data_IF_529057963192
#
_entry.id   IF_529057963192
#
_cell.length_a   1.000
_cell.length_b   1.000
_cell.length_c   1.000
_cell.angle_alpha   90.00
_cell.angle_beta   90.00
_cell.angle_gamma   90.00
#
_symmetry.space_group_name_H-M   'P 1'
#
loop_
_entity.id
_entity.type
_entity.pdbx_description
1 polymer ?
#
# COMPACT_ATOMS: atom_id res chain seq x y z
N UNK A 1 -10.49 7.15 30.20
CA UNK A 1 -11.16 6.48 29.00
C UNK A 1 -10.68 7.03 27.92
N UNK A 2 -9.63 7.19 26.53
CA UNK A 2 -9.22 7.55 25.56
C UNK A 2 -9.74 6.35 24.64
N UNK A 3 -10.92 6.84 23.67
CA UNK A 3 -11.43 6.14 23.02
C UNK A 3 -10.51 5.26 22.24
N UNK A 4 -10.30 3.98 22.16
CA UNK A 4 -9.26 3.25 20.99
C UNK A 4 -9.00 3.37 19.94
N UNK A 5 -10.90 3.90 19.53
CA UNK A 5 -10.89 4.45 17.91
C UNK A 5 -10.15 5.96 17.37
N UNK A 6 -9.41 6.47 18.47
CA UNK A 6 -9.04 7.64 18.07
C UNK A 6 -7.40 7.61 18.07
N UNK A 7 -6.67 7.05 18.17
CA UNK A 7 -5.30 6.91 17.99
C UNK A 7 -4.73 7.38 16.96
N UNK A 8 -5.02 6.27 16.09
CA UNK A 8 -4.61 5.60 14.63
C UNK A 8 -4.46 7.02 13.65
N UNK A 9 -3.83 7.98 13.60
CA UNK A 9 -3.43 8.98 12.42
C UNK A 9 -2.26 8.65 11.72
N UNK A 10 -2.57 7.00 11.73
CA UNK A 10 -0.69 6.33 11.11
C UNK A 10 -1.21 5.96 9.38
N UNK A 11 0.54 6.24 9.04
CA UNK A 11 0.42 5.86 7.63
C UNK A 11 0.41 4.61 7.47
N UNK A 12 -0.58 3.69 6.91
CA UNK A 12 -0.85 2.50 6.51
C UNK A 12 -0.92 1.87 5.18
N UNK A 13 -0.30 0.74 5.00
CA UNK A 13 -0.63 0.17 3.74
C UNK A 13 -1.76 -0.88 3.61
N UNK A 14 -2.71 -0.57 2.37
CA UNK A 14 -3.89 -1.39 2.35
C UNK A 14 -3.63 -2.12 1.08
N UNK A 15 -3.05 -3.85 1.38
CA UNK A 15 -2.92 -4.52 0.17
C UNK A 15 -4.69 -5.17 0.13
N UNK A 16 -5.11 -5.27 -1.25
CA UNK A 16 -5.78 -5.75 -1.58
C UNK A 16 -5.45 -6.66 -2.95
N UNK A 17 -6.71 -7.37 -3.64
CA UNK A 17 -6.07 -8.99 -4.49
C UNK A 17 -5.86 -8.66 -5.59
N UNK A 18 -5.88 -6.76 -6.23
CA UNK A 18 -5.08 -6.27 -7.33
C UNK A 18 -4.81 -4.87 -7.35
N UNK A 19 -4.44 -4.57 -5.97
CA UNK A 19 -4.23 -3.09 -5.42
C UNK A 19 -3.80 -2.90 -4.19
N UNK A 20 -2.92 -2.37 -4.39
CA UNK A 20 -1.78 -1.53 -3.18
C UNK A 20 -2.21 -0.05 -3.13
N UNK A 21 -2.51 0.24 -1.75
CA UNK A 21 -2.31 1.70 -1.19
C UNK A 21 -1.32 1.70 -0.60
N UNK A 22 -0.03 2.19 -0.57
CA UNK A 22 1.39 2.50 0.02
C UNK A 22 1.12 3.12 1.76
N UNK A 23 1.97 3.15 2.40
CA UNK A 23 2.16 3.71 3.55
C UNK A 23 2.07 5.20 3.42
N UNK A 24 2.61 5.81 2.28
CA UNK A 24 2.29 7.40 1.37
C UNK A 24 0.77 7.42 0.98
N UNK A 25 0.18 6.25 1.17
CA UNK A 25 -1.30 6.66 0.15
C UNK A 25 -1.36 6.83 -1.04
N UNK A 26 0.23 6.52 -1.62
CA UNK A 26 0.16 6.00 -3.44
C UNK A 26 -0.80 4.92 -3.64
N UNK A 27 -1.89 4.67 -4.33
CA UNK A 27 -2.68 3.83 -5.17
C UNK A 27 -2.59 3.39 -6.18
N UNK A 28 -2.36 2.12 -6.37
CA UNK A 28 -1.94 1.80 -8.11
C UNK A 28 -2.11 -0.07 -7.57
N UNK A 29 -3.02 -0.42 -9.14
CA UNK A 29 -3.21 -1.56 -9.19
C UNK A 29 -1.73 -2.70 -9.77
N UNK A 30 -1.85 -3.91 -9.80
CA UNK A 30 -1.41 -5.13 -10.43
C UNK A 30 -1.76 -6.20 -10.17
N UNK A 31 -1.36 -7.09 -10.96
CA UNK A 31 -1.61 -8.53 -10.74
C UNK A 31 -0.39 -9.47 -9.76
N UNK A 32 -1.22 -9.49 -8.38
CA UNK A 32 -0.21 -10.92 -7.40
C UNK A 32 -0.07 -11.66 -8.29
N UNK A 33 1.11 -12.64 -8.45
CA UNK A 33 1.51 -13.48 -8.57
C UNK A 33 1.61 -14.77 -7.52
N UNK A 34 1.24 -16.07 -7.91
CA UNK A 34 1.71 -16.91 -6.62
C UNK A 34 3.07 -17.34 -5.89
N UNK A 35 3.75 -16.24 -6.72
CA UNK A 35 5.59 -16.32 -5.52
C UNK A 35 5.07 -15.06 -4.75
N UNK A 36 5.77 -15.44 -3.56
CA UNK A 36 6.15 -14.28 -2.56
C UNK A 36 6.81 -13.14 -2.48
N UNK A 37 5.77 -11.85 -2.92
CA UNK A 37 5.99 -10.58 -2.80
C UNK A 37 6.55 -9.86 -1.50
N UNK A 38 7.33 -9.32 -1.77
CA UNK A 38 7.85 -8.58 -0.06
C UNK A 38 6.45 -7.17 -0.06
N UNK A 39 5.68 -7.53 0.67
CA UNK A 39 5.16 -6.42 1.74
C UNK A 39 5.45 -4.87 1.76
N UNK A 40 5.87 -5.59 3.07
CA UNK A 40 6.91 -4.61 3.67
C UNK A 40 8.15 -5.01 4.77
N UNK A 41 9.11 -4.68 5.44
CA UNK A 41 9.90 -5.20 6.24
C UNK A 41 10.02 -3.93 7.00
N UNK A 42 10.18 -4.45 8.50
CA UNK A 42 11.37 -3.91 9.73
C UNK A 42 12.50 -3.35 9.11
N UNK A 43 12.80 -2.18 9.72
CA UNK A 43 14.17 -1.78 9.30
C UNK A 43 14.73 -1.61 10.85
N UNK A 44 15.33 -2.52 11.62
CA UNK A 44 15.79 -2.24 13.17
C UNK A 44 17.41 -1.31 12.99
N UNK A 45 16.60 -0.17 13.22
CA UNK A 45 17.29 1.16 13.46
C UNK A 45 18.47 0.87 14.89
N UNK A 46 18.13 0.35 15.64
CA UNK A 46 19.08 0.73 17.25
C UNK A 46 19.67 -0.69 17.45
N UNK A 47 21.45 -0.39 17.72
CA UNK A 47 22.00 -1.61 17.82
C UNK A 47 22.34 -2.79 18.45
N UNK A 48 20.70 -2.90 19.15
CA UNK A 48 20.48 -4.62 20.21
C UNK A 48 19.51 -5.27 20.03
N UNK A 49 18.78 -4.78 18.85
CA UNK A 49 17.62 -5.95 18.75
C UNK A 49 17.54 -5.88 17.43
N UNK A 50 17.92 -7.14 16.32
CA UNK A 50 17.79 -7.37 15.03
C UNK A 50 16.67 -7.64 14.67
N UNK A 51 15.17 -6.77 15.40
CA UNK A 51 14.00 -7.27 15.22
C UNK A 51 13.67 -7.32 13.91
N UNK A 52 14.67 -7.74 12.81
CA UNK A 52 13.94 -7.76 11.45
C UNK A 52 12.20 -8.66 11.29
N UNK A 53 11.57 -7.97 11.01
CA UNK A 53 10.53 -8.87 10.50
C UNK A 53 10.13 -8.93 8.66
N UNK A 54 9.34 -8.96 8.30
CA UNK A 54 9.15 -9.22 6.96
C UNK A 54 7.57 -9.79 6.88
N UNK A 55 7.43 -8.81 6.06
CA UNK A 55 5.88 -9.34 5.68
C UNK A 55 5.67 -9.83 4.05
N UNK A 56 4.92 -10.67 3.62
CA UNK A 56 4.96 -11.01 2.17
C UNK A 56 3.46 -11.50 2.02
N UNK A 57 3.03 -11.74 0.82
CA UNK A 57 1.98 -11.59 -0.05
C UNK A 57 1.90 -12.46 -0.70
N UNK A 58 0.57 -13.08 -1.33
CA UNK A 58 0.39 -13.68 -2.96
C UNK A 58 -0.42 -14.18 -3.19
N UNK A 59 -0.76 -13.90 -4.39
CA UNK A 59 -1.93 -14.49 -5.41
C UNK A 59 -2.52 -16.04 -4.37
N UNK A 60 -3.50 -16.14 -3.72
CA UNK A 60 -3.86 -17.76 -3.67
C UNK A 60 -4.08 -18.22 -4.93
N UNK A 61 -4.14 -19.59 -5.31
CA UNK A 61 -4.53 -20.39 -5.69
C UNK A 61 -5.52 -20.61 -6.78
N UNK A 62 -6.67 -20.48 -5.77
CA UNK A 62 -8.19 -20.31 -5.99
C UNK A 62 -8.08 -18.76 -6.51
N UNK A 63 -8.74 -18.47 -7.58
CA UNK A 63 -9.06 -17.43 -7.87
C UNK A 63 -10.24 -16.58 -7.32
N UNK A 64 -11.46 -17.17 -6.67
CA UNK A 64 -11.97 -16.41 -5.83
C UNK A 64 -11.39 -16.07 -4.48
N UNK A 65 -10.41 -16.83 -4.05
CA UNK A 65 -9.77 -16.88 -2.75
C UNK A 65 -9.02 -15.03 -2.63
N UNK A 66 -9.24 -14.74 -1.24
CA UNK A 66 -7.69 -13.31 -0.81
C UNK A 66 -6.67 -13.54 -0.88
N UNK A 67 -5.77 -12.85 -0.87
CA UNK A 67 -4.38 -12.81 -0.74
C UNK A 67 -4.65 -13.73 0.44
N UNK A 68 -2.72 -14.28 0.63
CA UNK A 68 -1.86 -15.05 0.82
C UNK A 68 -1.53 -14.46 1.80
N UNK A 69 -0.90 -14.37 2.91
CA UNK A 69 -0.11 -13.71 3.96
C UNK A 69 0.59 -14.06 4.91
N UNK A 70 2.14 -13.79 4.65
CA UNK A 70 3.06 -14.62 5.72
C UNK A 70 3.77 -13.39 5.92
N UNK A 71 3.79 -13.41 7.90
CA UNK A 71 4.81 -12.05 9.04
C UNK A 71 5.57 -13.53 9.39
N UNK A 72 6.94 -13.15 9.05
CA UNK A 72 8.10 -13.36 9.37
C UNK A 72 8.66 -13.23 10.57
N UNK A 73 8.60 -13.42 12.07
CA UNK A 73 9.73 -12.48 13.05
C UNK A 73 10.75 -13.24 13.08
N UNK A 74 12.11 -12.64 12.63
CA UNK A 74 13.43 -13.19 12.69
C UNK A 74 14.00 -13.36 14.18
N UNK A 75 14.07 -12.59 14.84
CA UNK A 75 14.29 -11.98 16.18
C UNK A 75 13.46 -13.25 17.60
N UNK A 76 12.10 -13.44 16.74
CA UNK A 76 10.98 -14.22 17.88
C UNK A 76 10.95 -15.69 17.28
N UNK A 77 11.72 -15.80 16.17
CA UNK A 77 12.03 -17.07 15.59
C UNK A 77 10.54 -17.78 15.13
N UNK A 78 9.31 -16.55 14.88
CA UNK A 78 7.84 -17.46 14.56
C UNK A 78 7.33 -17.04 13.17
N UNK A 79 6.47 -17.57 12.81
CA UNK A 79 5.59 -17.16 11.41
C UNK A 79 4.35 -17.58 11.87
N UNK A 80 3.86 -16.71 11.02
CA UNK A 80 2.08 -16.32 11.06
C UNK A 80 1.80 -16.60 9.46
N UNK A 81 1.05 -17.52 9.30
CA UNK A 81 0.34 -17.68 7.34
C UNK A 81 -1.11 -17.47 7.87
N UNK A 82 -1.49 -16.35 7.33
CA UNK A 82 -2.60 -16.55 6.37
C UNK A 82 -3.13 -17.16 5.14
N UNK A 83 -3.60 -18.31 5.44
CA UNK A 83 -4.30 -18.92 4.03
C UNK A 83 -5.36 -19.96 4.24
N UNK A 84 -6.56 -20.28 2.94
CA UNK A 84 -7.58 -20.79 2.89
C UNK A 84 -8.20 -20.22 4.25
N UNK A 85 -8.51 -19.35 4.62
CA UNK A 85 -9.29 -18.62 5.43
C UNK A 85 -8.84 -19.02 6.83
N UNK A 86 -7.99 -19.72 6.80
CA UNK A 86 -7.17 -20.03 8.14
C UNK A 86 -6.11 -19.44 8.71
N UNK A 87 -5.96 -19.25 9.71
CA UNK A 87 -4.64 -18.18 10.60
C UNK A 87 -3.54 -19.55 10.92
N UNK A 88 -2.21 -19.88 11.18
CA UNK A 88 -1.04 -20.73 11.54
C UNK A 88 -0.48 -19.80 12.15
N UNK A 89 0.14 -20.15 13.15
CA UNK A 89 1.12 -19.88 13.64
C UNK A 89 1.92 -21.19 13.64
N UNK A 90 3.29 -20.54 13.27
CA UNK A 90 4.51 -21.79 13.02
C UNK A 90 3.70 -23.12 12.75
N UNK A 91 3.10 -23.02 11.79
CA UNK A 91 2.39 -24.42 10.79
C UNK A 91 1.15 -24.76 12.01
N UNK A 92 0.59 -24.81 13.02
CA UNK A 92 -0.17 -24.94 13.54
C UNK A 92 -1.54 -23.82 13.71
N UNK A 93 -2.25 -24.72 13.14
CA UNK A 93 -4.12 -23.73 12.95
C UNK A 93 -4.20 -23.49 14.48
N UNK A 94 -4.36 -22.16 14.42
CA UNK A 94 -5.02 -21.49 15.09
C UNK A 94 -6.25 -21.56 15.46
N UNK A 95 -6.80 -22.77 15.91
CA UNK A 95 -8.32 -22.83 15.69
C UNK A 95 -9.11 -22.21 17.19
N UNK A 96 -8.31 -21.35 18.20
CA UNK A 96 -9.01 -21.43 19.73
C UNK A 96 -8.37 -20.01 19.48
N UNK A 97 -9.25 -19.11 19.03
CA UNK A 97 -9.18 -17.46 18.94
C UNK A 97 -9.99 -17.34 20.13
N UNK A 98 -9.84 -16.51 21.52
CA UNK A 98 -10.16 -16.02 22.24
C UNK A 98 -11.37 -14.61 21.99
N UNK A 99 -12.36 -15.70 21.49
CA UNK A 99 -14.07 -14.58 20.72
C UNK A 99 -14.29 -14.28 22.62
N UNK A 100 -14.37 -12.84 22.49
CA UNK A 100 -14.52 -12.13 23.73
C UNK A 100 -13.85 -12.08 25.00
N UNK A 101 -13.00 -13.16 25.32
CA UNK A 101 -12.61 -12.59 26.55
C UNK A 101 -11.00 -12.11 26.46
N UNK A 102 -10.96 -10.93 27.50
CA UNK A 102 -9.81 -10.73 27.78
C UNK A 102 -8.67 -11.18 28.41
N UNK A 103 -9.26 -12.66 28.51
CA UNK A 103 -8.16 -13.67 29.54
C UNK A 103 -7.02 -13.88 28.80
N UNK A 104 -5.94 -12.99 28.33
CA UNK A 104 -4.13 -12.35 27.88
C UNK A 104 -3.89 -14.13 28.31
N UNK A 105 -4.11 -15.46 27.44
CA UNK A 105 -2.88 -16.11 26.94
C UNK A 105 -2.08 -15.71 25.81
N UNK A 106 -1.26 -15.06 25.89
CA UNK A 106 0.01 -14.55 24.87
C UNK A 106 0.29 -16.19 24.97
N UNK A 107 0.25 -16.18 23.33
CA UNK A 107 1.34 -17.35 22.71
C UNK A 107 2.22 -16.14 23.09
N UNK A 108 3.72 -16.59 23.85
CA UNK A 108 4.82 -16.01 24.30
C UNK A 108 5.14 -15.12 23.87
N UNK A 109 5.09 -14.35 22.35
CA UNK A 109 5.60 -13.56 21.89
C UNK A 109 4.65 -12.44 21.18
N UNK A 110 3.54 -12.72 20.45
CA UNK A 110 2.54 -12.19 19.90
C UNK A 110 1.25 -12.14 20.00
N UNK A 111 0.19 -11.18 20.36
CA UNK A 111 -0.80 -11.31 20.86
C UNK A 111 -1.74 -11.48 18.70
N UNK A 112 -2.85 -12.48 19.11
CA UNK A 112 -3.48 -12.50 17.93
C UNK A 112 -5.30 -12.51 18.23
N UNK A 113 -5.84 -11.26 17.94
CA UNK A 113 -7.13 -11.67 17.79
C UNK A 113 -7.95 -11.84 16.88
N UNK A 114 -9.44 -12.50 16.93
CA UNK A 114 -10.06 -12.70 15.50
C UNK A 114 -11.47 -11.90 16.56
N UNK A 115 -11.52 -10.44 15.54
CA UNK A 115 -12.71 -9.81 16.28
C UNK A 115 -13.75 -10.17 14.71
N UNK A 116 -14.88 -10.85 15.26
CA UNK A 116 -15.77 -11.30 13.45
C UNK A 116 -14.90 -11.55 12.90
N UNK A 117 -15.40 -11.30 11.80
CA UNK A 117 -14.15 -11.52 10.48
C UNK A 117 -12.78 -11.03 10.09
N UNK A 118 -12.15 -10.65 11.07
CA UNK A 118 -11.09 -10.20 11.05
C UNK A 118 -9.91 -10.60 12.23
N UNK A 119 -8.80 -10.71 11.70
CA UNK A 119 -7.38 -11.29 12.67
C UNK A 119 -6.68 -9.88 12.43
N UNK A 120 -6.85 -9.55 14.51
CA UNK A 120 -5.99 -8.67 14.62
C UNK A 120 -4.28 -9.10 15.00
N UNK A 121 -3.69 -8.85 14.72
CA UNK A 121 -1.71 -9.55 15.27
C UNK A 121 -1.11 -8.21 15.51
N UNK A 122 -0.88 -8.22 16.60
CA UNK A 122 -0.04 -7.37 17.09
C UNK A 122 1.32 -8.03 17.72
N UNK A 123 2.71 -7.04 17.12
CA UNK A 123 3.97 -7.74 17.56
C UNK A 123 3.97 -7.15 19.29
N UNK A 124 4.86 -7.74 19.71
CA UNK A 124 5.08 -6.87 21.18
C UNK A 124 6.51 -7.58 21.76
N UNK A 125 7.30 -7.22 21.86
CA UNK A 125 9.05 -7.97 22.79
C UNK A 125 8.04 -7.72 24.20
N UNK A 126 8.26 -9.29 24.76
CA UNK A 126 8.09 -8.90 26.07
C UNK A 126 9.50 -9.30 26.72
N UNK A 127 9.99 -7.76 27.61
CA UNK A 127 11.44 -8.14 28.10
C UNK A 127 11.55 -8.95 29.49
N UNK A 128 11.73 -10.31 29.25
CA UNK A 128 11.60 -10.45 30.25
C UNK A 128 12.88 -10.49 31.44
N UNK A 129 12.41 -9.77 32.35
CA UNK A 129 12.66 -9.77 34.06
C UNK A 129 13.25 -8.10 34.29
N UNK A 130 12.00 -6.93 34.57
CA UNK A 130 12.41 -6.00 35.39
C UNK A 130 12.76 -4.86 34.76
N UNK A 131 12.40 -4.33 33.97
CA UNK A 131 12.01 -3.12 32.81
C UNK A 131 11.54 -3.20 32.12
N UNK A 132 10.56 -1.93 32.59
CA UNK A 132 9.52 -1.08 31.98
C UNK A 132 9.46 -1.19 30.94
N UNK A 133 7.49 -1.79 30.17
CA UNK A 133 6.96 -1.96 29.54
C UNK A 133 7.13 -0.89 28.08
N UNK A 134 7.98 -0.35 27.95
CA UNK A 134 7.28 0.22 26.61
C UNK A 134 6.86 -0.33 26.18
N UNK A 135 5.41 0.15 25.49
CA UNK A 135 4.44 0.00 24.18
C UNK A 135 4.96 0.14 23.36
N UNK A 136 6.11 -0.21 22.37
CA UNK A 136 6.38 -0.12 20.95
C UNK A 136 5.61 -1.22 20.13
N UNK A 137 4.29 -1.18 20.05
CA UNK A 137 3.49 -1.84 19.57
C UNK A 137 3.37 -1.23 17.85
N UNK A 138 4.48 -2.52 17.29
CA UNK A 138 4.45 -1.96 15.80
C UNK A 138 5.34 -3.37 15.29
N UNK A 139 4.93 -3.96 14.18
CA UNK A 139 3.83 -3.49 13.30
C UNK A 139 2.42 -3.88 13.81
N UNK A 140 1.47 -3.28 13.40
CA UNK A 140 -0.20 -3.61 13.41
C UNK A 140 -0.49 -3.81 12.35
N UNK A 141 -1.21 -5.46 12.07
CA UNK A 141 -1.65 -6.06 11.06
C UNK A 141 -2.92 -6.64 11.67
N UNK A 142 -3.99 -6.03 10.42
CA UNK A 142 -5.33 -6.42 10.26
C UNK A 142 -5.63 -7.48 9.50
N UNK A 143 -5.67 -8.65 9.31
CA UNK A 143 -6.39 -9.28 8.04
C UNK A 143 -7.57 -9.02 8.08
N UNK A 144 -8.39 -9.13 7.30
CA UNK A 144 -9.49 -9.00 6.61
C UNK A 144 -9.71 -10.19 5.64
N UNK A 145 -11.00 -10.81 5.84
CA UNK A 145 -11.79 -12.21 4.44
C UNK A 145 -10.70 -11.09 2.83
N UNK A 146 -11.24 -10.27 2.52
CA UNK A 146 -10.75 -9.56 1.22
C UNK A 146 -9.21 -8.30 1.24
N UNK A 147 -9.09 -7.88 2.34
CA UNK A 147 -7.91 -7.32 2.47
C UNK A 147 -7.09 -7.66 3.41
N UNK A 148 -5.19 -7.11 3.74
CA UNK A 148 -4.98 -6.99 4.65
C UNK A 148 -4.17 -5.27 4.82
N UNK A 149 -4.52 -4.78 5.98
CA UNK A 149 -4.06 -3.27 6.52
C UNK A 149 -3.03 -3.84 7.63
N UNK A 150 -1.65 -3.11 6.76
CA UNK A 150 -0.62 -2.49 7.97
C UNK A 150 -0.70 -1.85 8.43
N UNK A 151 -0.15 -1.26 9.82
CA UNK A 151 -0.11 -0.19 10.32
C UNK A 151 1.43 0.30 10.57
N UNK A 152 1.93 1.26 10.01
CA UNK A 152 3.29 1.99 10.87
C UNK A 152 2.92 3.08 12.03
N UNK A 153 2.92 2.72 12.92
CA UNK A 153 3.04 3.01 14.41
C UNK A 153 4.08 4.17 14.62
N UNK A 154 5.40 3.74 14.38
CA UNK A 154 6.52 4.31 14.42
C UNK A 154 6.19 5.29 12.97
N UNK A 155 6.34 6.50 13.00
CA UNK A 155 6.36 7.71 11.66
C UNK A 155 7.80 8.33 11.99
N UNK A 156 8.02 8.77 12.81
CA UNK A 156 9.98 8.53 13.10
C UNK A 156 10.47 7.24 12.08
N UNK A 157 10.52 6.50 12.02
CA UNK A 157 11.03 5.26 11.44
C UNK A 157 10.40 5.00 10.20
N UNK A 158 10.90 4.91 9.16
CA UNK A 158 10.54 4.80 7.58
C UNK A 158 10.63 3.11 7.83
N UNK A 159 9.47 2.11 7.18
CA UNK A 159 9.79 1.06 7.88
C UNK A 159 9.88 0.77 6.54
N UNK A 160 10.64 -0.74 6.42
CA UNK A 160 11.52 -1.16 5.37
C UNK A 160 10.75 -1.05 4.20
N UNK A 161 11.24 -1.13 3.23
CA UNK A 161 10.77 -1.00 1.89
C UNK A 161 9.93 -2.73 1.61
N UNK A 162 9.29 -2.13 0.00
CA UNK A 162 8.28 -3.02 -0.67
C UNK A 162 7.64 -2.42 -1.29
N UNK A 163 6.36 -3.12 -1.35
CA UNK A 163 5.38 -2.97 -2.56
C UNK A 163 4.23 -1.78 -1.72
N UNK A 164 4.58 -1.77 -0.20
CA UNK A 164 3.49 -0.92 0.59
C UNK A 164 4.83 0.26 0.63
N UNK A 165 5.72 0.49 -0.11
CA UNK A 165 6.42 1.88 -0.38
C UNK A 165 7.67 2.19 0.84
N UNK A 166 8.33 3.01 0.88
CA UNK A 166 9.13 3.68 2.17
C UNK A 166 8.68 4.42 3.26
N UNK A 167 7.40 4.78 3.04
CA UNK A 167 7.29 5.96 4.16
C UNK A 167 8.09 7.24 4.57
N UNK A 168 8.66 7.70 3.58
CA UNK A 168 9.30 8.80 3.95
C UNK A 168 8.52 10.18 3.65
N UNK A 169 7.04 10.06 3.89
CA UNK A 169 5.84 11.15 3.62
C UNK A 169 6.04 11.59 2.79
N UNK A 170 6.59 11.03 0.94
CA UNK A 170 6.87 11.34 -0.14
C UNK A 170 5.95 10.31 -1.17
N UNK A 171 4.90 10.83 -1.19
CA UNK A 171 4.47 10.00 -2.35
C UNK A 171 4.93 9.75 -4.02
N UNK A 172 5.98 10.66 -3.99
CA UNK A 172 7.09 10.50 -5.70
C UNK A 172 8.40 10.65 -4.96
N UNK A 173 9.24 9.70 -5.43
CA UNK A 173 9.03 8.54 -5.86
C UNK A 173 8.76 7.50 -5.28
N UNK A 174 7.11 6.76 -5.42
CA UNK A 174 7.25 5.58 -3.89
C UNK A 174 7.39 4.41 -4.72
N UNK A 175 7.84 3.83 -6.14
CA UNK A 175 8.29 2.74 -6.66
C UNK A 175 9.75 2.73 -6.82
N UNK A 176 10.30 2.62 -5.33
CA UNK A 176 11.83 2.22 -5.56
C UNK A 176 12.00 1.04 -5.22
N UNK A 177 12.61 -0.19 -6.08
CA UNK A 177 12.46 -1.17 -6.01
C UNK A 177 13.93 -1.39 -5.27
N UNK A 178 14.51 -2.75 -5.03
CA UNK A 178 15.39 -2.88 -4.18
C UNK A 178 17.28 -2.95 -4.70
N UNK A 179 17.02 -2.36 -5.89
CA UNK A 179 18.25 -1.69 -6.39
C UNK A 179 18.21 -0.27 -6.39
N UNK A 180 17.50 0.00 -5.84
CA UNK A 180 17.04 1.98 -5.60
C UNK A 180 16.85 2.28 -7.25
N UNK A 181 16.01 1.33 -7.94
CA UNK A 181 15.43 2.01 -9.31
C UNK A 181 14.36 2.58 -9.02
N UNK A 182 14.03 3.62 -9.34
CA UNK A 182 12.55 4.48 -10.09
C UNK A 182 11.92 3.22 -10.80
N UNK A 183 10.68 3.06 -10.68
CA UNK A 183 10.02 2.19 -11.39
C UNK A 183 8.73 3.48 -12.08
N UNK A 184 8.02 3.03 -12.94
CA UNK A 184 6.97 4.04 -13.90
C UNK A 184 6.09 3.12 -14.10
N UNK A 185 5.98 1.61 -14.20
CA UNK A 185 5.16 0.61 -14.63
C UNK A 185 4.94 -0.43 -12.92
N UNK A 186 3.77 -0.31 -12.58
CA UNK A 186 3.64 -0.68 -10.96
C UNK A 186 3.66 -2.56 -10.92
N UNK A 187 3.63 -2.89 -12.16
CA UNK A 187 3.68 -4.38 -12.23
C UNK A 187 5.34 -4.99 -12.28
N UNK A 188 6.08 -4.03 -13.39
CA UNK A 188 7.54 -4.23 -12.97
C UNK A 188 8.12 -4.00 -11.51
N UNK A 189 7.37 -2.62 -10.71
CA UNK A 189 7.26 -2.32 -9.43
C UNK A 189 7.69 -3.48 -8.64
N UNK A 190 6.41 -3.99 -8.40
CA UNK A 190 5.36 -5.31 -7.83
C UNK A 190 6.88 -6.64 -7.82
N UNK A 191 6.92 -6.70 -9.20
CA UNK A 191 7.60 -7.82 -10.01
C UNK A 191 9.46 -7.82 -9.16
N UNK A 192 9.78 -6.40 -8.94
CA UNK A 192 11.14 -6.46 -8.33
C UNK A 192 11.27 -6.75 -7.20
N UNK A 193 10.04 -6.62 -6.12
CA UNK A 193 10.01 -7.32 -4.79
C UNK A 193 9.41 -8.80 -4.94
N UNK A 194 9.29 -9.50 -5.52
CA UNK A 194 8.77 -10.94 -5.88
C UNK A 194 10.33 -12.17 -5.52
N UNK A 195 10.54 -12.36 -4.86
CA UNK A 195 10.98 -13.92 -4.85
C UNK A 195 10.89 -14.96 -5.16
N UNK A 196 12.06 -15.82 -4.82
CA UNK A 196 11.31 -17.73 -5.10
C UNK A 196 10.75 -18.08 -4.25
N UNK A 197 9.86 -19.04 -4.17
CA UNK A 197 8.94 -19.99 -3.52
C UNK A 197 8.53 -20.83 -3.45
N UNK A 198 8.14 -21.83 -2.56
CA UNK A 198 7.56 -23.04 -2.62
C UNK A 198 6.43 -22.19 -3.48
N UNK A 199 5.98 -23.52 -4.68
CA UNK A 199 4.63 -23.13 -5.25
C UNK A 199 4.47 -21.60 -5.95
N UNK A 200 5.91 -21.10 -6.41
CA UNK A 200 5.91 -20.27 -7.49
C UNK A 200 6.23 -20.82 -8.88
N UNK A 201 5.48 -20.36 -10.13
CA UNK A 201 4.98 -21.24 -11.23
C UNK A 201 6.81 -20.34 -11.51
N UNK A 202 7.72 -21.32 -11.58
CA UNK A 202 9.15 -20.77 -12.49
C UNK A 202 9.21 -19.96 -13.50
N UNK A 203 8.35 -21.05 -14.38
CA UNK A 203 8.29 -20.09 -15.76
C UNK A 203 7.47 -18.21 -15.81
N UNK A 204 6.68 -18.10 -14.88
CA UNK A 204 6.19 -16.80 -14.92
C UNK A 204 7.32 -16.16 -14.00
N UNK A 205 8.19 -16.83 -12.74
CA UNK A 205 9.15 -15.63 -12.32
C UNK A 205 10.05 -15.35 -13.11
N UNK A 206 10.19 -15.90 -13.86
CA UNK A 206 11.50 -16.45 -14.53
C UNK A 206 11.67 -14.55 -15.91
N UNK A 207 10.61 -14.78 -16.44
CA UNK A 207 9.78 -13.87 -17.06
C UNK A 207 9.80 -12.08 -16.64
N UNK A 208 9.28 -12.07 -15.24
CA UNK A 208 9.04 -10.70 -14.36
C UNK A 208 10.91 -10.61 -14.18
N UNK A 209 11.62 -11.58 -13.64
CA UNK A 209 12.91 -11.69 -13.34
C UNK A 209 13.90 -10.60 -14.27
N UNK A 210 13.52 -11.65 -15.61
CA UNK A 210 13.89 -10.93 -16.94
C UNK A 210 14.31 -9.62 -16.98
N UNK A 211 13.08 -9.29 -17.43
CA UNK A 211 12.37 -7.90 -17.70
C UNK A 211 12.68 -6.72 -16.25
N UNK A 212 12.64 -7.17 -14.84
CA UNK A 212 13.35 -6.66 -14.04
C UNK A 212 14.87 -6.35 -13.74
N UNK A 213 15.71 -7.32 -13.98
CA UNK A 213 16.92 -7.22 -14.30
C UNK A 213 17.71 -6.38 -15.14
N UNK A 214 16.50 -6.27 -16.54
CA UNK A 214 17.03 -5.85 -17.99
C UNK A 214 16.86 -4.60 -17.30
N UNK A 215 15.43 -3.78 -16.59
CA UNK A 215 15.38 -2.55 -15.92
C UNK A 215 16.72 -2.25 -15.38
N UNK A 216 16.92 -3.33 -14.40
CA UNK A 216 17.89 -2.64 -13.49
C UNK A 216 19.32 -2.38 -13.47
N UNK A 217 19.70 -2.97 -14.81
CA UNK A 217 20.53 -2.84 -14.97
C UNK A 217 21.04 -1.57 -15.58
N UNK A 218 20.41 -0.80 -16.31
CA UNK A 218 20.67 0.78 -17.10
C UNK A 218 19.60 2.02 -15.73
N UNK A 219 18.72 1.36 -15.10
CA UNK A 219 17.76 2.57 -14.37
C UNK A 219 18.89 3.42 -13.78
N UNK A 220 17.56 4.34 -13.50
CA UNK A 220 18.60 5.79 -12.74
C UNK A 220 18.40 5.34 -11.12
N UNK A 221 19.05 5.31 -10.73
CA UNK A 221 19.13 5.04 -8.97
C UNK A 221 18.65 6.65 -8.13
N UNK A 222 17.59 6.10 -7.45
CA UNK A 222 17.14 6.94 -6.56
C UNK A 222 18.54 7.43 -5.68
N UNK A 223 18.74 9.06 -5.82
CA UNK A 223 19.52 9.40 -4.86
C UNK A 223 18.81 10.28 -3.59
N UNK A 224 18.80 10.18 -2.43
CA UNK A 224 18.00 11.19 -1.32
C UNK A 224 18.46 12.49 -1.69
N UNK A 225 19.50 12.71 -1.99
CA UNK A 225 20.23 14.34 -2.66
C UNK A 225 19.34 15.06 -3.38
N UNK A 226 18.32 14.56 -4.05
CA UNK A 226 17.45 15.88 -5.00
C UNK A 226 16.91 16.57 -3.35
N UNK A 227 16.70 18.11 -3.95
CA UNK A 227 16.44 18.54 -2.98
C UNK A 227 15.17 18.78 -3.30
N UNK A 228 14.24 17.71 -2.79
CA UNK A 228 12.73 17.36 -3.29
C UNK A 228 11.95 18.28 -1.74
N UNK A 229 10.97 18.74 -2.56
CA UNK A 229 10.10 20.03 -1.82
C UNK A 229 9.41 19.39 -0.91
N UNK A 230 9.28 19.47 0.30
CA UNK A 230 9.23 18.61 1.25
C UNK A 230 7.52 19.39 1.55
N UNK A 231 6.84 18.76 0.56
CA UNK A 231 5.20 19.25 0.08
C UNK A 231 4.82 18.62 1.57
N UNK A 232 3.62 19.60 1.77
CA UNK A 232 2.92 19.16 2.67
C UNK A 232 1.69 18.15 2.71
N UNK A 233 1.85 17.10 3.47
CA UNK A 233 1.40 15.77 2.67
C UNK A 233 -0.31 15.94 3.40
N UNK A 234 -0.38 16.80 4.43
CA UNK A 234 -1.70 17.15 4.27
C UNK A 234 -2.76 18.12 3.66
N UNK A 235 -1.92 18.37 2.82
CA UNK A 235 -2.18 19.53 1.73
C UNK A 235 -2.30 18.49 0.23
N UNK A 236 -1.97 17.68 -0.04
CA UNK A 236 -1.19 17.17 -1.05
C UNK A 236 -2.43 16.13 -1.07
N UNK A 237 -4.01 15.98 -2.51
CA UNK A 237 -4.04 14.67 -2.35
C UNK A 237 -4.66 14.61 -4.37
N UNK A 238 -4.46 13.03 -4.25
CA UNK A 238 -4.01 12.71 -5.24
C UNK A 238 -5.69 12.22 -6.41
N UNK A 239 -5.98 12.97 -7.29
CA UNK A 239 -7.64 12.77 -7.93
C UNK A 239 -7.55 12.62 -9.30
N UNK A 240 -8.43 11.98 -9.98
CA UNK A 240 -8.16 11.96 -11.51
C UNK A 240 -9.49 13.33 -12.03
N UNK A 241 -8.37 13.54 -12.98
CA UNK A 241 -8.86 14.98 -12.94
C UNK A 241 -10.02 14.00 -14.65
N UNK A 242 -11.08 14.94 -14.27
CA UNK A 242 -12.69 14.31 -15.00
C UNK A 242 -12.56 15.82 -15.56
N UNK A 243 -12.72 15.84 -17.39
CA UNK A 243 -13.36 17.23 -17.86
C UNK A 243 -14.16 16.30 -18.53
N UNK A 244 -15.32 17.07 -19.16
CA UNK A 244 -16.60 17.16 -20.02
C UNK A 244 -15.54 17.10 -21.53
N UNK A 245 -16.12 16.24 -22.47
CA UNK A 245 -15.29 15.99 -24.11
C UNK A 245 -16.82 16.85 -24.86
N UNK A 246 -17.79 16.80 -24.15
CA UNK A 246 -18.81 16.68 -24.90
C UNK A 246 -20.35 16.23 -24.49
N UNK A 247 -21.29 16.35 -24.70
CA UNK A 247 -22.42 16.27 -23.73
C UNK A 247 -22.73 14.48 -23.52
N UNK A 248 -22.18 13.50 -24.14
CA UNK A 248 -22.47 12.32 -24.18
C UNK A 248 -21.08 11.69 -23.48
N UNK A 249 -20.20 12.14 -23.25
CA UNK A 249 -18.47 11.64 -22.75
C UNK A 249 -18.20 12.58 -21.95
N UNK A 250 -17.02 11.79 -20.95
CA UNK A 250 -16.24 12.04 -19.92
C UNK A 250 -15.17 11.76 -20.13
N UNK A 251 -14.08 12.51 -20.24
CA UNK A 251 -12.46 12.26 -20.72
C UNK A 251 -11.65 12.39 -18.70
N UNK A 252 -11.28 11.57 -18.72
CA UNK A 252 -10.89 11.10 -17.12
C UNK A 252 -9.22 10.81 -17.47
N UNK A 253 -8.69 11.44 -16.75
CA UNK A 253 -6.57 10.96 -16.50
C UNK A 253 -6.71 9.38 -16.63
N UNK A 254 -5.81 9.24 -17.14
CA UNK A 254 -5.69 7.67 -16.88
C UNK A 254 -4.76 7.32 -15.67
N UNK A 255 -4.57 8.35 -14.83
CA UNK A 255 -3.61 8.44 -13.82
C UNK A 255 -3.87 9.32 -13.00
N UNK A 256 -4.06 9.28 -11.44
CA UNK A 256 -4.35 10.24 -10.69
C UNK A 256 -3.30 11.59 -10.78
N UNK A 257 -4.00 12.74 -10.60
CA UNK A 257 -3.05 13.90 -10.74
C UNK A 257 -2.97 14.38 -9.32
N UNK A 258 -1.90 15.13 -8.82
CA UNK A 258 -1.90 16.02 -7.63
C UNK A 258 -2.54 17.08 -7.72
N UNK A 259 -3.39 17.08 -6.74
CA UNK A 259 -4.38 18.34 -6.33
C UNK A 259 -3.90 18.71 -5.12
N UNK A 260 -3.88 20.40 -4.97
CA UNK A 260 -4.22 21.03 -3.14
C UNK A 260 -5.75 21.18 -2.73
N UNK A 261 -5.81 20.54 -1.59
CA UNK A 261 -6.97 20.61 -0.55
C UNK A 261 -7.00 22.24 -0.84
N UNK A 262 -8.62 22.47 -0.96
CA UNK A 262 -9.40 23.67 -1.09
C UNK A 262 -8.83 24.39 0.32
N UNK A 263 -8.03 24.22 1.13
CA UNK A 263 -7.79 25.17 2.48
C UNK A 263 -6.12 25.24 2.96
N UNK A 264 -5.71 24.64 1.45
CA UNK A 264 -4.10 24.40 1.06
C UNK A 264 -3.69 25.65 0.37
N UNK A 265 -3.12 26.84 0.68
CA UNK A 265 -2.16 27.66 0.18
C UNK A 265 -1.21 27.05 -1.09
N UNK A 266 -1.21 27.91 -2.64
CA UNK A 266 -0.51 27.46 -3.80
C UNK A 266 0.60 28.39 -4.03
N UNK A 267 2.00 28.03 -3.33
CA UNK A 267 2.97 29.11 -4.01
C UNK A 267 3.78 29.03 -5.63
N UNK A 268 3.62 27.42 -6.20
CA UNK A 268 4.21 27.05 -7.01
C UNK A 268 2.87 26.53 -7.53
N UNK A 269 3.69 26.41 -9.06
CA UNK A 269 2.95 25.58 -10.04
C UNK A 269 3.95 24.74 -11.05
N UNK A 270 3.29 23.63 -11.30
CA UNK A 270 3.98 23.00 -12.78
C UNK A 270 2.74 22.19 -13.36
N UNK A 271 3.31 22.83 -14.71
CA UNK A 271 2.72 22.29 -15.66
C UNK A 271 2.89 20.12 -15.80
N UNK A 272 1.43 19.70 -15.64
CA UNK A 272 1.74 18.55 -15.92
C UNK A 272 1.19 18.03 -17.06
N UNK A 273 2.20 17.63 -17.96
CA UNK A 273 1.23 16.68 -19.08
C UNK A 273 0.21 16.11 -18.63
N UNK A 274 -0.72 15.92 -19.25
CA UNK A 274 -2.33 14.72 -18.84
C UNK A 274 -1.69 14.29 -20.55
N UNK A 275 -0.86 13.48 -20.39
CA UNK A 275 -1.17 12.20 -21.64
C UNK A 275 -2.15 11.09 -21.09
N UNK A 276 -2.59 10.56 -22.11
CA UNK A 276 -3.62 9.41 -22.01
C UNK A 276 -5.16 9.74 -20.97
N UNK A 277 -5.86 10.29 -22.01
CA UNK A 277 -7.40 10.70 -21.59
C UNK A 277 -8.12 8.86 -21.65
N UNK A 278 -8.60 8.89 -20.47
CA UNK A 278 -9.47 7.69 -20.94
C UNK A 278 -11.15 8.38 -21.11
N UNK A 279 -11.86 7.72 -22.12
CA UNK A 279 -13.10 8.47 -22.37
C UNK A 279 -14.45 7.24 -22.25
N UNK A 280 -15.27 7.64 -21.23
CA UNK A 280 -16.03 7.18 -20.94
C UNK A 280 -17.47 7.68 -21.23
N UNK A 281 -18.13 6.68 -21.93
CA UNK A 281 -19.94 7.35 -22.26
C UNK A 281 -20.55 7.51 -21.16
N UNK A 282 -21.27 8.95 -20.96
CA UNK A 282 -22.09 9.06 -19.96
C UNK A 282 -23.01 8.08 -19.56
N UNK A 283 -23.52 7.12 -20.65
CA UNK A 283 -24.94 6.30 -20.01
C UNK A 283 -24.03 5.21 -19.81
N UNK A 284 -22.42 4.79 -20.08
CA UNK A 284 -21.80 3.70 -19.29
C UNK A 284 -21.18 4.20 -17.92
N UNK A 285 -21.11 5.23 -17.44
CA UNK A 285 -20.28 5.62 -16.17
C UNK A 285 -21.47 5.16 -15.03
N UNK A 286 -20.07 4.48 -13.93
CA UNK A 286 -21.00 4.08 -13.10
C UNK A 286 -21.92 5.20 -12.13
N UNK A 287 -22.91 4.72 -11.78
CA UNK A 287 -24.18 5.91 -11.43
C UNK A 287 -23.82 6.81 -9.30
N UNK A 288 -22.57 5.59 -9.05
CA UNK A 288 -21.95 7.06 -8.36
C UNK A 288 -21.08 7.96 -8.66
N UNK A 289 -20.48 7.70 -9.95
CA UNK A 289 -19.65 8.74 -10.72
C UNK A 289 -20.37 9.87 -11.46
N UNK A 290 -21.61 9.75 -11.86
CA UNK A 290 -22.19 10.19 -12.07
C UNK A 290 -22.41 11.30 -11.43
N UNK A 291 -23.26 10.53 -10.28
CA UNK A 291 -23.87 11.75 -9.22
C UNK A 291 -22.74 12.83 -8.24
N UNK A 292 -21.25 12.00 -8.62
CA UNK A 292 -20.17 13.14 -7.98
C UNK A 292 -19.82 14.32 -8.85
N UNK A 293 -20.01 13.66 -10.09
CA UNK A 293 -19.95 14.75 -11.54
C UNK A 293 -20.39 16.17 -11.35
N UNK A 294 -22.26 15.64 -11.55
CA UNK A 294 -23.51 16.34 -11.65
C UNK A 294 -23.63 17.14 -10.16
N UNK A 295 -23.35 16.68 -9.20
CA UNK A 295 -23.74 17.26 -7.99
C UNK A 295 -22.65 18.38 -7.64
N UNK A 296 -21.47 18.12 -8.01
CA UNK A 296 -20.82 19.17 -7.68
C UNK A 296 -20.08 20.19 -9.40
N UNK A 297 -19.96 21.15 -8.59
CA UNK A 297 -18.71 21.66 -9.30
C UNK A 297 -16.98 21.59 -9.46
N UNK A 298 -16.98 20.13 -9.37
CA UNK A 298 -15.61 19.72 -8.87
C UNK A 298 -15.03 19.00 -10.30
N UNK A 299 -14.71 19.51 -10.95
CA UNK A 299 -13.64 18.52 -11.76
C UNK A 299 -12.85 17.04 -11.60
N UNK A 300 -13.14 16.90 -10.54
CA UNK A 300 -11.80 16.13 -9.81
C UNK A 300 -12.97 14.75 -8.64
N UNK A 301 -12.42 13.48 -9.12
CA UNK A 301 -12.72 12.23 -7.94
C UNK A 301 -11.90 11.49 -7.82
N UNK A 302 -11.86 11.20 -6.27
CA UNK A 302 -11.19 10.05 -5.58
C UNK A 302 -11.10 9.50 -5.32
N UNK A 303 -12.30 8.28 -5.63
CA UNK A 303 -12.96 6.91 -5.65
C UNK A 303 -11.91 6.44 -7.19
N UNK A 304 -11.13 5.11 -7.08
CA UNK A 304 -11.08 4.63 -8.56
C UNK A 304 -12.37 3.93 -9.68
N UNK A 305 -11.97 4.45 -10.72
CA UNK A 305 -13.13 4.15 -11.98
C UNK A 305 -12.50 2.92 -12.30
N UNK A 306 -13.79 2.26 -11.76
CA UNK A 306 -13.75 0.47 -12.46
C UNK A 306 -14.54 0.32 -13.65
N UNK A 307 -15.21 1.54 -14.37
CA UNK A 307 -15.77 1.17 -15.98
C UNK A 307 -14.44 1.29 -17.01
N UNK A 308 -14.61 0.09 -17.33
CA UNK A 308 -13.89 -0.11 -18.91
C UNK A 308 -14.05 1.06 -19.96
N UNK A 309 -13.40 1.65 -19.97
CA UNK A 309 -13.29 3.25 -21.09
C UNK A 309 -12.54 2.97 -22.29
N UNK A 310 -13.31 3.49 -23.19
CA UNK A 310 -12.29 3.86 -24.67
C UNK A 310 -11.39 4.35 -24.60
N UNK A 311 -10.04 4.28 -25.60
CA UNK A 311 -9.26 4.55 -25.72
C UNK A 311 -9.64 5.81 -26.89
N UNK A 312 -9.37 7.15 -26.48
CA UNK A 312 -8.98 8.19 -27.46
C UNK A 312 -7.54 8.60 -27.10
N UNK A 313 -6.81 8.71 -28.29
CA UNK A 313 -5.47 9.98 -27.86
C UNK A 313 -5.97 10.97 -28.31
N UNK A 314 -6.19 12.00 -26.81
CA UNK A 314 -6.13 13.11 -26.58
C UNK A 314 -5.07 13.96 -25.47
N UNK A 315 -4.00 14.07 -25.75
CA UNK A 315 -3.03 14.96 -24.85
C UNK A 315 -3.48 16.61 -24.85
N UNK A 316 -3.35 17.32 -23.50
CA UNK A 316 -3.27 18.53 -23.08
C UNK A 316 -2.17 18.97 -21.68
N UNK A 317 -1.74 19.84 -21.54
CA UNK A 317 -1.16 20.63 -21.13
C UNK A 317 -2.18 21.05 -19.34
N UNK A 318 -1.77 21.01 -18.27
CA UNK A 318 -2.61 21.18 -17.44
C UNK A 318 -1.46 21.62 -16.13
N UNK A 319 -2.29 22.50 -15.29
CA UNK A 319 -1.26 22.87 -14.08
C UNK A 319 -1.78 22.36 -12.96
N UNK A 320 -0.86 21.25 -12.82
CA UNK A 320 -0.71 20.96 -11.55
C UNK A 320 -0.30 21.61 -9.87
N UNK A 321 -0.75 22.06 -8.71
CA UNK A 321 -0.80 22.85 -8.26
C UNK A 321 0.39 21.97 -6.76
N UNK A 322 1.84 23.20 -6.53
CA UNK A 322 1.92 22.55 -5.10
C UNK A 322 1.82 23.23 -3.62
N UNK A 323 1.43 22.50 -2.47
CA UNK A 323 0.81 22.91 -1.40
C UNK A 323 1.74 23.20 -0.63
N UNK A 324 2.01 24.19 0.31
CA UNK A 324 2.26 24.41 1.62
C UNK A 324 1.41 24.97 2.44
N UNK A 325 1.63 24.76 3.56
CA UNK A 325 0.80 25.20 5.16
C UNK A 325 1.85 26.60 5.70
N UNK A 326 1.13 27.30 6.06
CA UNK A 326 2.01 28.03 6.99
C UNK A 326 1.78 28.18 8.49
#
# INVERSE_FOLDING_TARGET
MLNRDQIFTDAKCILQRNSVTTFDGVHFIYEPSTCWTLASHSRARWYRFKDKSVILIRASKEPSKSLEFKYLSFALGFEIEFSNEELKVNGTVVDRLFEDSPDLRAIEEGIIYKIGHRYHIYSFTILTSNIETTNEQSPYIIVYDDKIEIYNENVEEPPGNGICGNNDGRMIPEFIGPKHCIYNDAQMFAASWTGQSDDCDAATLEEYRKGVDQFQADCKRYQKNIQDVKMNERCLVFQWKISTFNETNYCISAKPLPFCLEKCQTNKYKRVKVSDLQVLAKANAPEGLIALIENKNKTFVSAPITAEPYFYEHSYEDVATFCKRF
#
